data_IF_546540531380
#
_entry.id   IF_546540531380
#
_cell.length_a   1.000
_cell.length_b   1.000
_cell.length_c   1.000
_cell.angle_alpha   90.00
_cell.angle_beta   90.00
_cell.angle_gamma   90.00
#
_symmetry.space_group_name_H-M   'P 1'
#
loop_
_entity.id
_entity.type
_entity.pdbx_description
1 polymer ?
#
# COMPACT_ATOMS: atom_id res chain seq x y z
N UNK A 1 -10.28 -37.92 -11.31
CA UNK A 1 -11.10 -38.62 -12.31
C UNK A 1 -11.68 -39.91 -11.02
N UNK A 2 -13.09 -39.63 -10.76
CA UNK A 2 -12.79 -40.84 -9.46
C UNK A 2 -13.97 -41.70 -10.20
N UNK A 3 -13.47 -42.78 -10.42
CA UNK A 3 -14.29 -44.47 -10.32
C UNK A 3 -15.57 -44.72 -11.09
N UNK A 4 -16.28 -43.73 -11.54
CA UNK A 4 -17.70 -43.81 -12.08
C UNK A 4 -18.56 -42.51 -12.65
N UNK A 5 -17.72 -41.44 -13.55
CA UNK A 5 -18.32 -40.47 -14.69
C UNK A 5 -18.82 -39.76 -14.01
N UNK A 6 -19.26 -39.21 -12.39
CA UNK A 6 -20.05 -38.60 -12.02
C UNK A 6 -19.37 -37.83 -11.48
N UNK A 7 -19.62 -36.26 -12.52
CA UNK A 7 -18.84 -35.04 -12.24
C UNK A 7 -19.93 -34.17 -10.85
N UNK A 8 -19.39 -34.57 -9.74
CA UNK A 8 -19.99 -33.83 -8.46
C UNK A 8 -19.13 -32.56 -8.74
N UNK A 9 -20.28 -31.64 -8.89
CA UNK A 9 -19.84 -30.13 -8.68
C UNK A 9 -19.79 -29.71 -7.33
N UNK A 10 -18.79 -29.19 -6.47
CA UNK A 10 -18.89 -28.81 -5.18
C UNK A 10 -19.06 -27.38 -5.45
N UNK A 11 -19.58 -26.64 -4.99
CA UNK A 11 -19.88 -25.56 -4.89
C UNK A 11 -19.25 -25.08 -3.62
N UNK A 12 -18.50 -23.84 -3.17
CA UNK A 12 -17.96 -23.38 -2.17
C UNK A 12 -17.85 -22.12 -2.23
N UNK A 13 -18.92 -21.08 -1.31
CA UNK A 13 -19.21 -20.00 -1.56
C UNK A 13 -17.98 -19.22 -0.65
N UNK A 14 -17.32 -18.29 -1.29
CA UNK A 14 -15.93 -17.56 0.02
C UNK A 14 -16.60 -16.21 -0.49
N UNK A 15 -16.98 -15.90 1.26
CA UNK A 15 -17.05 -14.28 1.38
C UNK A 15 -16.23 -13.41 1.85
N UNK A 16 -15.94 -12.17 0.58
CA UNK A 16 -14.91 -11.36 1.27
C UNK A 16 -15.32 -10.47 1.79
N UNK A 17 -15.48 -9.82 3.19
CA UNK A 17 -15.50 -8.44 3.94
C UNK A 17 -15.36 -7.01 3.16
N UNK A 18 -15.96 -6.39 2.85
CA UNK A 18 -15.18 -4.82 2.29
C UNK A 18 -14.57 -4.47 3.15
N UNK A 19 -13.15 -3.82 2.41
CA UNK A 19 -11.91 -3.11 3.64
C UNK A 19 -12.49 -2.24 4.23
N UNK A 20 -12.61 -1.71 5.45
CA UNK A 20 -13.05 -0.16 5.80
C UNK A 20 -11.88 0.25 7.01
N UNK A 21 -10.67 -0.29 6.90
CA UNK A 21 -9.65 -0.06 7.62
C UNK A 21 -8.97 1.01 6.91
N UNK A 22 -8.77 2.34 7.30
CA UNK A 22 -7.48 2.74 6.42
C UNK A 22 -6.22 2.61 6.34
N UNK A 23 -5.64 3.02 5.56
CA UNK A 23 -3.70 2.37 5.76
C UNK A 23 -3.39 3.58 7.03
N UNK A 24 -2.08 3.11 7.48
CA UNK A 24 -1.07 3.27 8.54
C UNK A 24 -0.08 4.15 7.46
N UNK A 25 0.22 5.40 7.64
CA UNK A 25 1.74 6.32 7.07
C UNK A 25 2.72 5.99 8.03
N UNK A 26 3.81 5.60 7.67
CA UNK A 26 5.07 5.70 8.01
C UNK A 26 5.73 7.48 7.46
N UNK A 27 5.78 8.30 8.45
CA UNK A 27 6.06 9.12 7.97
C UNK A 27 7.32 9.24 8.39
N UNK A 28 8.54 10.18 7.79
CA UNK A 28 9.79 9.98 8.32
C UNK A 28 9.62 12.27 9.41
N UNK A 29 10.50 12.05 10.02
CA UNK A 29 10.33 13.33 11.09
C UNK A 29 10.48 14.17 10.68
N UNK A 30 9.49 15.40 10.85
CA UNK A 30 10.27 16.88 10.28
C UNK A 30 11.45 17.33 10.44
N UNK A 31 11.71 17.51 9.31
CA UNK A 31 13.05 18.17 9.07
C UNK A 31 12.50 19.74 9.11
N UNK A 32 13.80 20.76 9.96
CA UNK A 32 13.76 22.40 9.52
C UNK A 32 15.20 22.31 9.15
N UNK A 33 15.36 23.07 7.82
CA UNK A 33 15.50 23.45 6.99
C UNK A 33 16.42 24.76 7.11
N UNK A 34 17.42 25.16 6.90
CA UNK A 34 17.80 26.99 7.39
C UNK A 34 17.88 27.41 5.77
N UNK A 35 17.89 26.87 4.59
CA UNK A 35 18.39 27.09 3.55
C UNK A 35 17.55 26.23 2.35
N UNK A 36 17.22 26.70 1.48
CA UNK A 36 17.03 25.53 0.18
C UNK A 36 18.16 24.13 -0.04
N UNK A 37 19.00 25.39 0.12
CA UNK A 37 20.03 24.27 -0.97
C UNK A 37 20.68 23.12 0.72
N UNK A 38 19.89 23.26 1.53
CA UNK A 38 19.87 22.35 3.01
C UNK A 38 18.61 21.39 2.69
N UNK A 39 17.52 21.50 1.96
CA UNK A 39 16.59 20.34 2.11
C UNK A 39 17.04 19.06 1.28
N UNK A 40 17.20 18.24 2.32
CA UNK A 40 17.59 16.43 1.87
C UNK A 40 16.86 16.14 0.68
N UNK A 41 17.64 15.53 -0.18
CA UNK A 41 17.35 14.44 -1.14
C UNK A 41 16.00 13.71 -1.02
N UNK A 42 15.26 13.56 -1.49
CA UNK A 42 13.61 13.12 -1.84
C UNK A 42 13.28 12.09 -0.82
N UNK A 43 12.34 12.32 0.25
CA UNK A 43 12.52 11.09 1.01
C UNK A 43 11.34 10.29 0.43
N UNK A 44 11.04 9.19 1.35
CA UNK A 44 9.91 8.13 0.68
C UNK A 44 9.17 8.00 1.89
N UNK A 45 7.84 8.81 1.71
CA UNK A 45 6.69 7.45 2.27
C UNK A 45 6.66 6.94 2.45
N UNK A 46 6.51 5.43 3.32
CA UNK A 46 6.09 4.23 3.32
C UNK A 46 4.25 4.17 3.96
N UNK A 47 3.41 3.50 3.31
CA UNK A 47 2.59 2.77 3.85
C UNK A 47 2.13 1.47 4.09
N UNK A 48 1.43 1.25 4.56
CA UNK A 48 0.72 -0.40 4.82
C UNK A 48 -0.80 -0.45 5.21
N UNK A 49 -1.39 -1.40 4.64
CA UNK A 49 -3.03 -1.59 4.41
C UNK A 49 -2.80 -3.07 4.52
N UNK A 50 -4.23 -3.53 5.76
CA UNK A 50 -4.41 -4.82 5.77
C UNK A 50 -5.07 -5.63 4.43
N UNK A 51 -5.65 -4.82 3.41
CA UNK A 51 -5.97 -5.63 2.23
C UNK A 51 -5.17 -5.20 0.93
N UNK A 52 -3.81 -4.24 1.33
CA UNK A 52 -3.59 -3.62 -0.04
C UNK A 52 -1.98 -4.15 0.31
N UNK A 53 -0.77 -4.58 -0.69
CA UNK A 53 0.48 -4.76 -0.32
C UNK A 53 0.91 -3.16 -0.50
N UNK A 54 2.18 -3.00 0.77
CA UNK A 54 3.04 -1.97 1.15
C UNK A 54 3.74 -0.78 0.16
N UNK A 55 2.99 -0.09 0.31
CA UNK A 55 3.32 0.77 -1.33
C UNK A 55 4.79 2.26 -0.43
N UNK A 56 5.36 2.80 -1.42
CA UNK A 56 5.76 4.33 -1.41
C UNK A 56 5.87 5.44 -1.57
N UNK A 57 5.41 6.19 -1.28
CA UNK A 57 5.41 7.67 -2.21
C UNK A 57 6.53 8.76 -2.17
N UNK A 58 6.90 8.75 -3.39
CA UNK A 58 8.19 9.34 -3.34
C UNK A 58 8.23 11.17 -3.73
N UNK A 59 8.32 11.83 -2.66
CA UNK A 59 8.35 13.35 -2.37
C UNK A 59 8.95 14.01 -3.49
N UNK A 60 8.61 14.58 -4.96
CA UNK A 60 9.57 15.25 -5.43
C UNK A 60 9.30 16.73 -4.90
N UNK A 61 10.49 16.97 -4.28
CA UNK A 61 11.00 18.75 -4.17
C UNK A 61 11.15 19.60 -5.63
N UNK A 62 10.52 19.26 -6.85
CA UNK A 62 10.53 20.23 -7.57
C UNK A 62 8.87 21.23 -6.98
N UNK A 63 9.69 22.18 -6.85
CA UNK A 63 8.61 23.73 -6.04
C UNK A 63 8.43 23.73 -7.95
N UNK A 64 6.85 24.55 -8.55
CA UNK A 64 6.26 24.96 -9.28
C UNK A 64 7.64 26.40 -9.18
N UNK A 65 9.09 26.53 -10.54
CA UNK A 65 9.37 27.34 -11.00
C UNK A 65 7.92 28.23 -11.63
#
# INVERSE_FOLDING_TARGET
MDACAQTQTCSANFTVAADNTPPVFTNPSDQTVSCISAIPATESLSYTDNCSPPGSVSLFVDGPN
#
